data_IF_557849280644
#
_entry.id   IF_557849280644
#
_cell.length_a   1.000
_cell.length_b   1.000
_cell.length_c   1.000
_cell.angle_alpha   90.00
_cell.angle_beta   90.00
_cell.angle_gamma   90.00
#
_symmetry.space_group_name_H-M   'P 1'
#
loop_
_entity.id
_entity.type
_entity.pdbx_description
1 polymer ?
#
# COMPACT_ATOMS: atom_id res chain seq x y z
N UNK A 1 -19.42 -12.01 3.64
CA UNK A 1 -18.29 -12.53 4.66
C UNK A 1 -17.22 -11.59 5.03
N UNK A 2 -17.06 -10.66 5.80
CA UNK A 2 -15.66 -9.80 5.96
C UNK A 2 -14.63 -10.44 5.63
N UNK A 3 -13.85 -10.57 5.01
CA UNK A 3 -12.62 -10.92 4.55
C UNK A 3 -11.37 -10.97 5.77
N UNK A 4 -11.81 -12.48 6.62
CA UNK A 4 -10.67 -12.19 8.13
C UNK A 4 -9.13 -11.67 7.28
N UNK A 5 -8.80 -10.52 8.30
CA UNK A 5 -7.32 -10.02 7.91
C UNK A 5 -6.67 -10.82 8.38
N UNK A 6 -6.98 -11.59 9.10
CA UNK A 6 -5.83 -12.41 10.11
C UNK A 6 -4.89 -13.16 9.01
N UNK A 7 -4.62 -13.11 7.66
CA UNK A 7 -3.98 -13.46 6.51
C UNK A 7 -3.26 -12.54 5.69
N UNK A 8 -3.53 -11.31 5.89
CA UNK A 8 -2.37 -10.56 5.33
C UNK A 8 -1.60 -9.69 6.56
N UNK A 9 -0.16 -9.66 5.61
CA UNK A 9 0.68 -9.69 6.44
C UNK A 9 0.98 -8.16 6.53
N UNK A 10 1.06 -7.47 7.86
CA UNK A 10 1.94 -6.28 8.26
C UNK A 10 3.59 -6.23 7.95
N UNK A 11 3.73 -5.69 7.43
CA UNK A 11 5.14 -5.20 6.49
C UNK A 11 5.19 -3.71 5.82
N UNK A 12 5.87 -2.67 7.15
CA UNK A 12 5.80 -1.42 6.30
C UNK A 12 6.71 -1.31 5.42
N UNK A 13 7.00 -0.10 4.51
CA UNK A 13 7.87 0.17 3.41
C UNK A 13 8.26 1.67 3.97
N UNK A 14 9.41 1.71 3.58
CA UNK A 14 10.32 3.01 3.34
C UNK A 14 9.58 4.16 2.63
N UNK A 15 9.62 5.84 3.14
CA UNK A 15 9.59 6.52 2.29
C UNK A 15 10.08 6.43 0.48
N UNK A 16 10.94 6.23 0.18
CA UNK A 16 11.39 6.43 -1.02
C UNK A 16 11.62 5.12 -1.69
N UNK A 17 10.82 4.12 -1.06
CA UNK A 17 9.82 2.76 -1.59
C UNK A 17 8.57 3.63 -2.50
N UNK A 18 7.57 4.08 -1.50
CA UNK A 18 6.54 4.82 -2.14
C UNK A 18 6.72 5.38 -2.89
N UNK A 19 7.80 6.70 -3.35
CA UNK A 19 7.89 7.55 -3.98
C UNK A 19 8.52 6.70 -5.35
N UNK A 20 9.18 5.97 -5.78
CA UNK A 20 9.16 5.05 -6.57
C UNK A 20 8.62 4.18 -7.49
N UNK A 21 7.49 3.43 -6.13
CA UNK A 21 6.13 2.47 -6.35
C UNK A 21 5.23 3.17 -7.16
N UNK A 22 5.04 4.43 -7.01
CA UNK A 22 3.87 5.53 -7.42
C UNK A 22 4.44 6.80 -7.89
N UNK A 23 5.38 6.23 -8.14
CA UNK A 23 6.28 7.84 -9.82
C UNK A 23 5.62 9.03 -9.19
N UNK A 24 5.94 8.81 -7.71
CA UNK A 24 5.30 10.48 -6.91
C UNK A 24 6.35 11.53 -6.99
N UNK A 25 5.90 12.87 -8.50
CA UNK A 25 6.90 13.82 -8.34
C UNK A 25 6.96 14.45 -7.44
N UNK A 26 7.68 15.75 -7.30
CA UNK A 26 7.60 16.67 -6.15
C UNK A 26 6.36 17.58 -6.31
N UNK A 27 6.12 17.97 -7.15
CA UNK A 27 4.34 18.58 -7.05
C UNK A 27 3.47 17.60 -6.36
N UNK A 28 3.46 15.99 -6.74
CA UNK A 28 2.63 15.32 -6.07
C UNK A 28 2.43 15.17 -4.47
N UNK A 29 3.91 15.56 -3.76
CA UNK A 29 4.61 15.03 -2.01
C UNK A 29 3.75 16.76 -1.40
N UNK A 30 3.65 17.79 -2.47
CA UNK A 30 2.71 18.60 -2.25
C UNK A 30 1.16 18.63 -2.11
N UNK A 31 0.41 17.53 -2.64
CA UNK A 31 -0.98 17.23 -2.76
C UNK A 31 -1.77 16.50 -1.35
N UNK A 32 -2.74 16.35 -1.34
CA UNK A 32 -3.74 15.84 0.32
C UNK A 32 -3.57 14.32 -0.15
N UNK A 33 -2.97 13.69 0.81
CA UNK A 33 -2.28 11.99 0.12
C UNK A 33 -4.08 11.36 1.29
N UNK A 34 -4.46 10.57 0.64
CA UNK A 34 -5.08 9.16 1.37
C UNK A 34 -4.03 7.71 1.15
N UNK A 35 -3.18 7.77 2.27
CA UNK A 35 -2.77 6.07 2.33
C UNK A 35 -3.17 4.82 3.00
N UNK A 36 -3.98 4.28 1.99
CA UNK A 36 -4.98 3.16 2.05
C UNK A 36 -4.17 1.98 1.99
N UNK A 37 -4.70 1.04 3.22
CA UNK A 37 -3.65 -0.25 3.85
C UNK A 37 -2.41 -0.01 3.65
N UNK A 38 -2.06 1.19 4.46
CA UNK A 38 -1.06 1.69 4.52
C UNK A 38 0.09 0.62 5.60
N UNK A 39 -0.44 -0.39 6.48
CA UNK A 39 0.28 -0.92 7.72
C UNK A 39 1.52 -0.17 8.32
N UNK A 40 2.19 -0.42 8.66
CA UNK A 40 3.48 -0.05 9.77
C UNK A 40 4.17 0.93 8.51
N UNK A 41 4.03 1.70 7.60
CA UNK A 41 4.87 2.18 6.40
C UNK A 41 5.18 3.44 7.19
N UNK A 42 6.36 3.99 6.76
CA UNK A 42 7.01 4.91 7.65
C UNK A 42 6.16 6.37 6.57
N UNK A 43 5.60 6.38 5.18
CA UNK A 43 5.37 7.24 4.66
C UNK A 43 4.64 8.33 4.93
N UNK A 44 3.39 8.07 5.68
CA UNK A 44 2.82 9.51 6.79
C UNK A 44 3.89 10.07 7.25
N UNK A 45 4.87 9.50 8.71
CA UNK A 45 5.60 9.76 9.19
C UNK A 45 6.25 11.20 8.55
N UNK A 46 6.79 10.20 7.48
CA UNK A 46 8.03 10.79 6.43
C UNK A 46 7.36 12.16 5.68
N UNK A 47 6.19 12.11 4.76
CA UNK A 47 5.81 13.39 4.65
C UNK A 47 5.31 14.56 5.14
N UNK A 48 4.61 13.69 6.26
CA UNK A 48 4.15 15.16 7.61
C UNK A 48 5.91 15.93 8.04
N UNK A 49 6.71 15.04 8.29
CA UNK A 49 8.22 15.84 8.42
C UNK A 49 8.43 16.88 7.72
N UNK A 50 8.48 16.68 6.01
CA UNK A 50 8.62 17.41 5.32
C UNK A 50 7.67 18.17 4.97
N UNK A 51 6.54 18.48 5.88
CA UNK A 51 5.09 19.45 5.65
C UNK A 51 4.08 18.98 4.43
N UNK A 52 4.38 17.94 4.06
CA UNK A 52 3.38 17.32 3.43
C UNK A 52 2.10 17.52 4.04
N UNK A 53 0.65 16.43 3.47
CA UNK A 53 -0.88 16.21 3.98
C UNK A 53 -1.19 14.88 3.85
N UNK A 54 -0.79 14.34 4.65
CA UNK A 54 -1.74 12.96 4.63
C UNK A 54 -2.50 12.09 5.73
N UNK A 55 -3.45 11.13 5.28
CA UNK A 55 -3.70 10.26 6.51
C UNK A 55 -3.81 9.05 5.97
N UNK A 56 -3.56 8.40 6.79
CA UNK A 56 -3.45 6.81 6.55
C UNK A 56 -5.00 6.20 7.10
N UNK A 57 -5.26 5.30 6.41
CA UNK A 57 -6.26 4.35 6.73
C UNK A 57 -5.60 2.87 6.77
N UNK A 58 -5.97 1.66 7.80
CA UNK A 58 -5.56 0.55 7.79
C UNK A 58 -6.32 0.41 9.40
N UNK A 59 -6.77 -1.18 9.11
CA UNK A 59 -7.36 -1.99 10.08
C UNK A 59 -6.66 -2.04 11.73
N UNK A 60 -5.14 -1.89 11.59
CA UNK A 60 -4.28 -2.32 12.21
C UNK A 60 -4.02 -0.52 13.35
N UNK A 61 -4.51 0.51 13.05
CA UNK A 61 -4.82 1.32 13.74
C UNK A 61 -5.48 1.56 14.92
N UNK A 62 -6.50 0.48 15.08
CA UNK A 62 -6.96 0.50 16.48
C UNK A 62 -6.20 -0.28 17.57
N UNK A 63 -5.23 -0.53 17.25
CA UNK A 63 -3.85 -1.59 18.38
C UNK A 63 -2.99 -0.96 18.98
N UNK A 64 -2.49 -0.77 19.81
CA UNK A 64 -1.30 -0.57 20.45
C UNK A 64 -0.25 -0.53 20.03
N UNK A 65 1.25 0.76 19.80
CA UNK A 65 1.87 0.30 19.54
C UNK A 65 2.87 -1.09 19.91
N UNK A 66 2.98 -1.38 21.19
CA UNK A 66 3.06 -2.83 21.42
C UNK A 66 2.60 -3.77 20.66
N UNK A 67 1.02 -3.80 20.55
CA UNK A 67 0.70 -4.49 19.40
C UNK A 67 1.30 -4.93 18.18
N UNK A 68 0.97 -3.77 17.76
CA UNK A 68 1.22 -3.64 16.73
C UNK A 68 3.22 -3.93 16.13
N UNK A 69 4.16 -3.57 16.83
CA UNK A 69 5.61 -4.62 17.02
C UNK A 69 5.83 -5.78 17.34
N UNK A 70 4.13 -6.38 18.23
CA UNK A 70 4.58 -7.70 18.24
C UNK A 70 4.17 -8.65 16.95
N UNK A 71 2.99 -8.07 16.19
CA UNK A 71 2.93 -8.10 14.43
C UNK A 71 4.23 -8.10 14.27
N UNK A 72 4.52 -7.08 14.02
CA UNK A 72 6.11 -6.88 13.19
C UNK A 72 6.82 -7.46 13.42
N UNK A 73 7.21 -8.44 14.84
CA UNK A 73 8.11 -9.32 15.03
C UNK A 73 8.00 -10.53 13.93
N UNK A 74 6.57 -11.04 14.40
CA UNK A 74 6.07 -12.17 14.18
C UNK A 74 6.04 -12.48 12.34
N UNK A 75 5.76 -11.10 11.72
CA UNK A 75 5.96 -11.11 10.32
C UNK A 75 7.01 -11.67 10.05
N UNK A 76 8.22 -10.81 10.76
CA UNK A 76 9.90 -10.45 10.25
C UNK A 76 10.35 -12.08 9.61
N UNK A 77 10.27 -13.63 10.46
CA UNK A 77 10.73 -14.41 10.54
C UNK A 77 10.19 -15.22 9.53
N UNK A 78 8.54 -14.71 9.29
CA UNK A 78 8.27 -15.67 7.73
C UNK A 78 8.96 -14.52 6.77
N UNK A 79 8.71 -13.49 6.63
CA UNK A 79 8.59 -12.65 5.69
C UNK A 79 10.51 -12.69 4.92
N UNK A 80 11.60 -12.69 6.17
CA UNK A 80 12.90 -13.56 5.80
C UNK A 80 12.89 -14.99 4.81
N UNK A 81 12.37 -15.70 5.73
CA UNK A 81 12.33 -17.16 5.16
C UNK A 81 11.87 -17.01 3.50
N UNK A 82 10.65 -16.85 3.30
CA UNK A 82 9.67 -16.26 2.10
C UNK A 82 11.06 -15.43 0.68
N UNK A 83 11.87 -14.57 1.47
CA UNK A 83 12.72 -13.83 0.69
C UNK A 83 13.96 -14.63 0.36
N UNK A 84 14.69 -15.25 1.45
CA UNK A 84 15.96 -16.53 0.93
C UNK A 84 15.26 -17.82 0.19
N UNK A 85 13.89 -18.59 0.33
CA UNK A 85 13.71 -18.82 -0.52
C UNK A 85 13.33 -19.11 -2.26
N UNK A 86 12.87 -17.65 -1.92
CA UNK A 86 12.43 -17.20 -3.34
C UNK A 86 13.45 -16.21 -3.87
N UNK A 87 14.70 -16.06 -3.57
CA UNK A 87 15.90 -15.32 -3.91
C UNK A 87 15.61 -14.87 -5.50
N UNK A 88 15.37 -15.80 -6.34
CA UNK A 88 15.77 -15.90 -7.70
C UNK A 88 14.33 -14.74 -8.15
N UNK A 89 13.37 -14.76 -7.64
CA UNK A 89 12.02 -13.75 -7.88
C UNK A 89 12.15 -12.33 -7.70
N UNK A 90 13.32 -12.12 -6.94
CA UNK A 90 13.80 -10.41 -6.59
C UNK A 90 14.54 -9.71 -7.35
N UNK A 91 14.86 -8.48 -7.57
CA UNK A 91 16.02 -7.57 -7.60
C UNK A 91 16.59 -7.27 -6.23
N UNK A 92 18.17 -6.97 -6.26
CA UNK A 92 18.33 -6.99 -4.89
C UNK A 92 19.40 -5.95 -4.81
N UNK A 93 19.69 -5.60 -6.40
CA UNK A 93 20.76 -4.58 -6.80
C UNK A 93 20.42 -2.90 -5.81
N UNK A 94 19.02 -2.65 -5.47
CA UNK A 94 18.45 -1.62 -4.44
C UNK A 94 19.03 -1.91 -2.84
N UNK A 95 19.35 -2.96 -2.77
CA UNK A 95 19.39 -3.69 -1.27
C UNK A 95 21.42 -4.55 -1.06
N UNK A 96 22.13 -3.78 -1.79
CA UNK A 96 23.56 -4.31 -1.70
C UNK A 96 23.04 -5.93 -1.93
N UNK A 97 22.62 -6.63 -2.53
CA UNK A 97 22.46 -7.91 -2.68
C UNK A 97 22.12 -8.90 -1.98
N UNK A 98 21.87 -7.98 -0.86
CA UNK A 98 21.25 -8.45 1.06
C UNK A 98 19.77 -8.66 1.19
N UNK A 99 19.41 -9.95 1.57
CA UNK A 99 18.05 -9.82 2.12
C UNK A 99 17.95 -9.79 3.88
N UNK A 100 19.48 -9.66 4.80
CA UNK A 100 19.43 -8.71 6.01
C UNK A 100 19.24 -7.29 5.56
N UNK A 101 19.88 -6.74 4.69
CA UNK A 101 19.91 -5.16 3.99
C UNK A 101 18.44 -4.83 3.86
N UNK A 102 17.56 -5.83 2.89
CA UNK A 102 16.54 -5.27 2.79
C UNK A 102 15.35 -5.08 4.22
N UNK A 103 15.66 -6.82 4.75
CA UNK A 103 15.06 -6.35 6.07
C UNK A 103 15.80 -5.65 7.08
N UNK A 104 16.18 -4.78 7.31
CA UNK A 104 17.16 -3.79 8.14
C UNK A 104 16.63 -2.08 7.66
N UNK A 105 16.39 -2.09 6.36
CA UNK A 105 15.46 -0.73 5.37
C UNK A 105 14.45 -1.03 6.40
N UNK A 106 13.67 -2.06 5.89
CA UNK A 106 11.84 -1.95 6.08
C UNK A 106 11.51 -1.88 7.56
N UNK A 107 12.47 -2.63 8.56
CA UNK A 107 12.56 -2.43 9.91
C UNK A 107 13.13 -1.26 10.45
N UNK A 108 13.87 -0.32 9.62
CA UNK A 108 13.97 1.28 10.47
C UNK A 108 12.56 1.55 9.33
N UNK A 109 12.34 1.84 8.53
CA UNK A 109 11.11 1.92 8.22
C UNK A 109 9.75 2.06 9.20
N UNK A 110 9.20 0.95 9.83
CA UNK A 110 8.62 0.72 10.81
C UNK A 110 8.65 1.13 12.16
N UNK A 111 9.95 1.59 12.52
CA UNK A 111 10.53 2.24 13.20
C UNK A 111 10.04 3.60 13.92
N UNK A 112 10.62 4.21 12.33
CA UNK A 112 10.20 5.76 11.98
C UNK A 112 8.53 5.85 12.40
N UNK A 113 7.62 4.98 12.07
CA UNK A 113 6.01 4.74 11.95
C UNK A 113 6.19 4.33 13.10
N UNK A 114 6.45 3.52 14.12
CA UNK A 114 6.24 3.38 15.67
C UNK A 114 6.23 5.00 16.65
N UNK A 115 7.91 5.74 15.96
CA UNK A 115 8.05 6.70 16.85
C UNK A 115 7.05 7.52 16.64
N UNK A 116 6.76 7.94 15.72
CA UNK A 116 5.51 8.90 14.77
C UNK A 116 3.95 8.56 15.66
N UNK A 117 3.88 7.05 15.86
CA UNK A 117 2.25 7.05 15.80
C UNK A 117 1.13 7.48 16.53
N UNK A 118 2.02 7.31 17.66
CA UNK A 118 1.17 7.61 19.05
C UNK A 118 0.81 9.04 19.43
N UNK A 119 1.49 9.60 18.35
CA UNK A 119 1.13 11.54 18.12
C UNK A 119 0.18 11.71 17.14
N UNK A 120 0.59 10.80 16.15
CA UNK A 120 0.05 11.01 14.45
C UNK A 120 -1.69 10.27 14.66
N UNK A 121 -1.90 9.57 15.69
CA UNK A 121 -3.20 8.87 16.32
C UNK A 121 -3.59 9.95 17.09
N UNK A 122 -3.04 10.98 18.10
CA UNK A 122 -3.70 12.34 18.40
C UNK A 122 -3.98 13.06 17.54
N UNK A 123 -3.12 13.35 16.81
CA UNK A 123 -3.02 14.23 15.28
C UNK A 123 -4.26 13.74 14.05
N UNK A 124 -5.15 12.65 14.47
CA UNK A 124 -5.47 12.25 13.19
C UNK A 124 -5.20 11.98 11.88
N UNK A 125 -4.51 11.60 11.89
CA UNK A 125 -3.26 11.36 10.74
C UNK A 125 -3.19 9.83 10.52
N UNK A 126 -3.31 9.21 11.38
CA UNK A 126 -3.41 7.53 11.72
C UNK A 126 -5.32 6.99 11.82
N UNK A 127 -5.95 6.81 10.79
CA UNK A 127 -7.67 6.37 11.06
C UNK A 127 -7.44 5.19 11.42
N UNK A 128 -8.54 4.73 12.19
CA UNK A 128 -9.40 3.02 12.01
C UNK A 128 -10.11 2.83 10.60
N UNK A 129 -9.76 2.42 9.52
CA UNK A 129 -10.42 1.63 8.63
C UNK A 129 -10.18 0.50 7.69
N UNK A 130 -11.51 0.29 6.79
CA UNK A 130 -10.90 -0.73 6.49
C UNK A 130 -12.09 -0.52 4.78
N UNK A 131 -11.17 -0.95 3.36
CA UNK A 131 -11.96 -1.34 2.33
C UNK A 131 -13.15 -1.96 2.40
N UNK A 132 -13.89 -2.32 1.60
CA UNK A 132 -14.15 -0.77 0.47
C UNK A 132 -15.29 -0.25 1.11
N UNK A 133 -15.53 -0.11 2.62
CA UNK A 133 -16.22 1.69 2.88
C UNK A 133 -14.98 2.10 4.01
N UNK A 134 -14.86 3.51 3.57
CA UNK A 134 -13.95 4.58 4.31
C UNK A 134 -14.70 5.29 5.03
N UNK A 135 -14.38 6.09 5.95
CA UNK A 135 -14.48 7.48 6.71
C UNK A 135 -14.54 8.55 6.19
N UNK A 136 -14.18 8.39 4.90
CA UNK A 136 -14.24 10.21 4.66
C UNK A 136 -15.35 10.14 3.47
N UNK A 137 -14.94 11.95 3.07
CA UNK A 137 -16.48 12.55 2.49
C UNK A 137 -15.81 12.37 0.83
N UNK A 138 -16.48 12.21 0.13
CA UNK A 138 -16.58 12.60 -1.39
C UNK A 138 -15.78 13.50 -1.87
N UNK A 139 -14.30 13.18 -1.95
CA UNK A 139 -13.01 14.18 -3.12
C UNK A 139 -12.57 14.98 -1.93
N UNK A 140 -12.70 14.57 -0.68
CA UNK A 140 -11.71 15.10 0.64
C UNK A 140 -9.96 14.81 0.00
N UNK A 141 -9.77 13.89 -0.49
CA UNK A 141 -7.97 13.83 -1.38
C UNK A 141 -7.82 14.13 -2.64
N UNK A 142 -6.14 14.36 -3.15
CA UNK A 142 -6.00 14.53 -4.28
C UNK A 142 -5.79 13.36 -4.84
N UNK A 143 -4.82 12.51 -4.28
CA UNK A 143 -4.87 11.30 -4.55
C UNK A 143 -4.46 10.50 -3.20
N UNK A 144 -5.18 9.44 -3.97
CA UNK A 144 -5.26 8.11 -3.15
C UNK A 144 -4.39 6.49 -3.30
N UNK A 145 -3.51 6.58 -2.23
CA UNK A 145 -2.71 5.31 -2.59
C UNK A 145 -3.21 4.04 -1.99
N UNK A 146 -3.08 2.56 -2.63
CA UNK A 146 -3.18 1.88 -2.51
C UNK A 146 -2.06 0.93 -2.53
N UNK A 147 -1.06 0.36 -1.46
CA UNK A 147 0.08 -0.34 -1.86
C UNK A 147 0.02 -1.53 -0.98
N UNK A 148 0.20 -2.86 -1.57
CA UNK A 148 0.34 -4.14 -1.46
C UNK A 148 -0.68 -5.07 -0.75
N UNK A 149 -1.61 -4.74 -0.79
CA UNK A 149 -3.21 -4.93 -0.29
C UNK A 149 -4.00 -5.89 -1.94
N UNK A 150 -4.67 -5.05 -2.51
CA UNK A 150 -5.75 -5.43 -3.61
C UNK A 150 -5.26 -6.87 -4.50
N UNK A 151 -4.33 -6.54 -5.22
CA UNK A 151 -4.04 -7.15 -6.51
C UNK A 151 -3.31 -8.82 -6.26
N UNK A 152 -2.63 -8.36 -4.76
CA UNK A 152 -1.36 -9.33 -3.97
C UNK A 152 -2.01 -10.60 -3.22
N UNK A 153 -3.57 -9.89 -3.11
CA UNK A 153 -4.10 -10.69 -1.99
C UNK A 153 -5.59 -11.39 -2.55
N UNK A 154 -5.46 -11.26 -4.15
CA UNK A 154 -6.51 -11.74 -5.41
C UNK A 154 -6.77 -13.36 -4.96
N UNK A 155 -6.20 -13.47 -3.77
CA UNK A 155 -6.91 -15.31 -3.73
C UNK A 155 -7.92 -15.23 -2.20
N UNK A 156 -7.66 -14.29 -1.86
CA UNK A 156 -8.48 -13.92 -0.33
C UNK A 156 -9.63 -13.16 -0.82
N UNK A 157 -9.10 -11.72 -1.64
CA UNK A 157 -10.33 -10.80 -1.56
C UNK A 157 -10.79 -11.15 -3.24
N UNK A 158 -12.39 -11.29 -3.33
CA UNK A 158 -13.05 -11.44 -4.23
C UNK A 158 -12.61 -10.18 -5.55
N UNK A 159 -12.88 -10.70 -6.84
CA UNK A 159 -13.50 -9.42 -7.79
C UNK A 159 -14.62 -8.54 -7.34
N UNK A 160 -15.31 -8.55 -6.83
CA UNK A 160 -16.45 -7.79 -6.45
C UNK A 160 -15.51 -6.68 -5.12
N UNK A 161 -14.99 -7.36 -4.01
CA UNK A 161 -13.80 -6.36 -3.15
C UNK A 161 -12.95 -5.39 -4.11
N UNK A 162 -12.57 -5.81 -5.35
CA UNK A 162 -11.76 -4.96 -5.42
C UNK A 162 -12.38 -3.86 -6.73
N UNK A 163 -13.37 -4.04 -7.19
CA UNK A 163 -14.42 -3.52 -7.89
C UNK A 163 -14.87 -2.33 -6.76
N UNK A 164 -15.91 -2.46 -5.63
CA UNK A 164 -16.26 -1.93 -4.45
C UNK A 164 -14.76 -0.94 -3.98
N UNK A 165 -13.25 -1.75 -3.82
CA UNK A 165 -12.54 -0.56 -3.07
C UNK A 165 -12.15 0.50 -3.90
N UNK A 166 -11.68 0.15 -5.25
CA UNK A 166 -11.37 0.90 -6.35
C UNK A 166 -12.20 2.19 -6.42
N UNK A 167 -13.93 1.81 -6.57
CA UNK A 167 -14.96 2.48 -6.79
C UNK A 167 -14.26 3.80 -5.28
N UNK A 168 -14.82 3.47 -4.17
CA UNK A 168 -14.28 3.46 -2.70
C UNK A 168 -13.76 4.51 -2.71
N UNK A 169 -12.20 4.29 -3.43
CA UNK A 169 -10.89 4.86 -3.12
C UNK A 169 -11.40 6.37 -4.18
N UNK A 170 -12.00 6.16 -5.64
CA UNK A 170 -12.52 7.26 -6.51
C UNK A 170 -13.30 7.98 -5.99
N UNK A 171 -13.94 7.32 -5.18
CA UNK A 171 -15.43 8.18 -4.61
C UNK A 171 -14.34 9.32 -3.46
N UNK A 172 -13.51 9.18 -2.95
CA UNK A 172 -12.72 9.87 -1.85
C UNK A 172 -11.37 10.57 -2.02
N UNK A 173 -11.58 10.37 -3.17
CA UNK A 173 -9.96 10.79 -4.09
C UNK A 173 -9.95 11.41 -5.79
N UNK A 174 -9.91 12.06 -6.41
CA UNK A 174 -9.73 12.74 -7.46
C UNK A 174 -9.15 11.82 -8.36
N UNK A 175 -7.46 11.13 -7.71
CA UNK A 175 -6.31 10.44 -8.41
C UNK A 175 -6.27 8.57 -7.58
N UNK A 176 -6.59 7.51 -8.17
CA UNK A 176 -6.37 6.41 -7.20
C UNK A 176 -4.58 5.40 -7.72
N UNK A 177 -4.12 6.00 -7.09
CA UNK A 177 -2.47 4.55 -7.69
C UNK A 177 -2.98 3.25 -6.55
N UNK A 178 -2.51 2.19 -7.46
CA UNK A 178 -2.57 0.86 -7.22
C UNK A 178 -0.96 0.23 -7.23
N UNK A 179 -1.05 -0.21 -6.21
CA UNK A 179 0.50 -0.99 -6.57
C UNK A 179 0.50 -2.15 -5.44
N UNK A 180 1.39 -3.64 -5.89
CA UNK A 180 1.25 -4.17 -7.45
C UNK A 180 0.02 -4.73 -7.99
N UNK A 181 0.12 -4.89 -9.08
CA UNK A 181 -0.68 -5.70 -10.40
C UNK A 181 -0.45 -7.07 -10.35
N UNK A 182 -0.08 -7.39 -9.01
CA UNK A 182 0.21 -9.27 -9.13
C UNK A 182 0.29 -9.53 -7.87
N UNK A 183 -0.54 -11.33 -8.17
CA UNK A 183 -0.39 -12.07 -6.74
C UNK A 183 1.20 -12.18 -6.26
N UNK A 184 0.58 -13.00 -5.54
CA UNK A 184 1.95 -13.56 -4.50
C UNK A 184 2.49 -14.03 -5.32
N UNK A 185 3.46 -14.38 -5.50
CA UNK A 185 4.70 -14.94 -6.42
C UNK A 185 4.96 -13.75 -7.70
N UNK A 186 5.20 -14.59 -8.94
CA UNK A 186 5.29 -13.84 -10.61
C UNK A 186 4.37 -14.30 -11.10
N UNK A 187 3.29 -13.63 -10.94
CA UNK A 187 2.03 -13.68 -11.67
C UNK A 187 1.21 -12.63 -11.55
N UNK A 188 0.66 -12.33 -12.94
CA UNK A 188 -0.60 -11.02 -12.83
C UNK A 188 -1.83 -11.73 -12.20
N UNK A 189 -2.77 -10.56 -11.55
CA UNK A 189 -3.73 -11.05 -10.63
C UNK A 189 -4.74 -11.10 -11.50
N UNK A 190 -5.40 -12.51 -11.45
CA UNK A 190 -6.26 -13.27 -11.94
C UNK A 190 -7.74 -12.34 -12.16
N UNK A 191 -7.87 -11.15 -11.64
CA UNK A 191 -8.84 -9.99 -11.15
C UNK A 191 -8.61 -8.72 -12.28
N UNK A 192 -7.66 -8.33 -12.66
CA UNK A 192 -6.82 -7.45 -12.91
C UNK A 192 -7.80 -7.26 -14.19
N UNK A 193 -7.83 -7.72 -15.36
CA UNK A 193 -8.44 -7.79 -16.81
C UNK A 193 -9.42 -7.27 -16.63
N UNK A 194 -10.57 -7.90 -15.84
CA UNK A 194 -12.07 -8.03 -15.53
C UNK A 194 -12.59 -7.12 -14.52
N UNK A 195 -11.78 -6.83 -13.86
CA UNK A 195 -11.72 -5.19 -12.74
C UNK A 195 -11.50 -4.06 -13.56
N UNK A 196 -10.74 -3.86 -14.91
CA UNK A 196 -10.43 -2.78 -15.72
C UNK A 196 -11.75 -3.04 -16.71
N UNK A 197 -12.01 -4.02 -17.31
CA UNK A 197 -13.39 -3.42 -18.05
C UNK A 197 -14.34 -3.55 -17.06
N UNK A 198 -14.94 -3.62 -15.91
CA UNK A 198 -15.89 -3.21 -14.99
C UNK A 198 -15.82 -1.91 -14.47
N UNK A 199 -14.70 -1.50 -14.63
CA UNK A 199 -14.52 0.30 -13.98
C UNK A 199 -14.61 0.97 -15.75
N UNK A 200 -13.87 0.71 -16.86
CA UNK A 200 -14.49 1.12 -18.21
C UNK A 200 -16.12 1.26 -17.84
N UNK A 201 -16.65 0.38 -17.93
CA UNK A 201 -18.00 0.22 -18.38
C UNK A 201 -19.10 1.19 -17.26
N UNK A 202 -18.71 1.50 -15.97
CA UNK A 202 -18.76 2.60 -15.00
C UNK A 202 -18.27 3.68 -15.20
N UNK A 203 -17.85 3.66 -16.19
CA UNK A 203 -17.11 4.94 -16.30
C UNK A 203 -15.87 5.84 -15.91
N UNK A 204 -15.24 4.62 -15.68
CA UNK A 204 -13.88 5.30 -14.87
C UNK A 204 -12.55 5.36 -15.90
N UNK A 205 -12.02 6.35 -15.47
CA UNK A 205 -10.50 5.83 -16.76
C UNK A 205 -9.27 5.02 -15.75
N UNK A 206 -9.13 3.94 -16.52
CA UNK A 206 -7.97 3.31 -15.30
C UNK A 206 -6.90 2.58 -16.63
N UNK A 207 -5.70 3.07 -16.25
CA UNK A 207 -4.31 3.21 -17.43
C UNK A 207 -3.39 2.42 -16.22
N UNK A 208 -2.59 1.17 -17.02
CA UNK A 208 -1.48 0.95 -16.58
C UNK A 208 -0.06 1.45 -16.76
N UNK A 209 0.59 2.03 -15.51
CA UNK A 209 1.79 2.81 -16.03
C UNK A 209 2.94 2.31 -15.14
N UNK A 210 4.16 2.54 -15.98
CA UNK A 210 5.10 1.99 -15.70
C UNK A 210 5.87 2.67 -15.05
N UNK A 211 6.58 2.11 -13.82
CA UNK A 211 7.20 2.53 -12.80
C UNK A 211 8.59 2.24 -12.65
N UNK A 212 9.43 3.12 -11.94
CA UNK A 212 11.00 2.93 -11.73
C UNK A 212 11.11 1.64 -10.65
N UNK A 213 10.14 1.33 -9.89
CA UNK A 213 10.33 0.28 -8.81
C UNK A 213 10.21 -1.13 -9.05
N UNK A 214 11.00 -2.00 -9.14
CA UNK A 214 10.98 -3.13 -9.67
C UNK A 214 11.77 -4.05 -8.72
N UNK A 215 11.59 -4.33 -7.47
CA UNK A 215 12.07 -5.34 -6.48
C UNK A 215 11.32 -6.67 -6.63
N UNK A 216 10.22 -7.04 -6.69
CA UNK A 216 9.46 -8.08 -7.46
C UNK A 216 9.55 -8.74 -8.66
N UNK A 217 10.30 -9.08 -9.41
CA UNK A 217 10.76 -9.59 -10.73
C UNK A 217 9.09 -9.28 -11.53
N UNK A 218 9.10 -8.20 -12.52
CA UNK A 218 7.72 -7.88 -13.29
C UNK A 218 7.06 -7.02 -12.45
N UNK A 219 6.95 -6.83 -11.44
CA UNK A 219 5.62 -5.60 -10.11
C UNK A 219 6.55 -4.06 -10.81
N UNK A 220 6.45 -3.72 -12.12
CA UNK A 220 6.96 -2.48 -12.38
C UNK A 220 6.05 -2.02 -13.05
N UNK A 221 4.67 -2.01 -12.75
CA UNK A 221 3.56 -1.67 -13.34
C UNK A 221 2.54 -1.36 -11.56
N UNK A 222 1.83 0.39 -12.07
CA UNK A 222 0.64 0.61 -10.76
C UNK A 222 -0.35 0.80 -12.11
N UNK A 223 -1.50 0.78 -10.94
CA UNK A 223 -2.56 0.86 -12.01
C UNK A 223 -3.14 2.56 -11.60
N UNK A 224 -3.85 3.11 -12.38
CA UNK A 224 -4.20 4.73 -12.15
C UNK A 224 -5.13 4.42 -12.39
N UNK A 225 -6.47 5.44 -11.75
CA UNK A 225 -7.64 5.47 -11.88
C UNK A 225 -8.24 6.73 -12.10
N UNK A 226 -8.74 7.19 -12.48
CA UNK A 226 -9.87 8.37 -12.14
C UNK A 226 -11.26 8.03 -12.50
N UNK A 227 -11.83 9.17 -11.82
CA UNK A 227 -13.22 9.02 -12.55
C UNK A 227 -13.35 10.19 -13.73
N UNK A 228 -14.48 9.98 -14.19
CA UNK A 228 -14.16 10.75 -15.59
C UNK A 228 -15.62 11.75 -15.26
#
# INVERSE_FOLDING_TARGET
MPVTVDRILIWGRPFDEYVEMFALSGEDLEKRFLDCASGPACFNASLTMRGGRIISVDPIYRLSSDEITSRINEAYNMIIGQLKENMADYSWDQYNNSADEYCQVHINAMKEFLYDYNDGLREGRYIHGSLPKLPFKDGEFDIALCGNLLFVYSKQLSEDFHIQSIKELCRVSSEVRIYPLMEVGIRKSRYLESVLDKLSKDGYKAKKVKIPFEFKKGANEMLVVTAT
#
